data_IF_446825547615
#
_entry.id   IF_446825547615
#
_cell.length_a   1.000
_cell.length_b   1.000
_cell.length_c   1.000
_cell.angle_alpha   90.00
_cell.angle_beta   90.00
_cell.angle_gamma   90.00
#
_symmetry.space_group_name_H-M   'P 1'
#
loop_
_entity.id
_entity.type
_entity.pdbx_description
1 polymer ?
#
# COMPACT_ATOMS: atom_id res chain seq x y z
N UNK A 1 23.24 13.93 -0.47
CA UNK A 1 22.06 13.90 -1.64
C UNK A 1 21.28 12.87 -1.23
N UNK A 2 19.50 13.03 -0.82
CA UNK A 2 18.50 12.18 -0.68
C UNK A 2 18.08 11.79 -2.00
N UNK A 3 18.07 11.23 -2.94
CA UNK A 3 17.06 10.76 -3.38
C UNK A 3 16.18 10.20 -3.17
N UNK A 4 15.26 11.60 -3.84
CA UNK A 4 13.70 11.58 -3.42
C UNK A 4 13.17 10.26 -4.99
N UNK A 5 13.37 9.09 -4.07
CA UNK A 5 11.87 7.88 -5.15
C UNK A 5 10.91 8.33 -4.67
N UNK A 6 10.27 8.94 -5.87
CA UNK A 6 8.62 8.97 -5.90
C UNK A 6 8.05 7.80 -6.73
N UNK A 7 7.50 6.81 -5.85
CA UNK A 7 7.23 5.61 -6.81
C UNK A 7 5.81 6.27 -6.92
N UNK A 8 5.28 6.13 -8.50
CA UNK A 8 3.92 5.90 -8.90
C UNK A 8 3.57 4.93 -8.72
N UNK A 9 2.57 5.05 -7.86
CA UNK A 9 2.06 3.21 -7.51
C UNK A 9 0.46 4.28 -8.50
N UNK A 10 -0.07 3.94 -10.22
CA UNK A 10 -0.85 4.62 -10.75
C UNK A 10 -2.01 2.98 -10.23
N UNK A 11 -3.09 3.02 -9.49
CA UNK A 11 -3.74 2.27 -9.29
C UNK A 11 -5.60 2.81 -9.80
N UNK A 12 -5.45 2.04 -11.19
CA UNK A 12 -6.57 2.26 -12.45
C UNK A 12 -7.82 1.34 -12.12
N UNK A 13 -8.68 1.59 -11.27
CA UNK A 13 -9.84 1.22 -11.35
C UNK A 13 -10.75 1.68 -11.96
N UNK A 14 -10.90 0.79 -13.19
CA UNK A 14 -12.95 1.37 -13.86
C UNK A 14 -13.50 0.47 -13.12
N UNK A 15 -14.28 1.28 -12.54
CA UNK A 15 -16.05 0.70 -12.64
C UNK A 15 -16.90 0.72 -13.72
N UNK A 16 -16.65 -0.25 -14.22
CA UNK A 16 -17.98 -0.51 -15.56
C UNK A 16 -19.48 -0.89 -15.38
N UNK A 17 -20.30 0.34 -15.88
CA UNK A 17 -21.80 -0.10 -15.20
C UNK A 17 -21.61 -1.12 -16.82
N UNK A 18 -22.50 -2.27 -16.83
CA UNK A 18 -23.00 -2.56 -18.14
C UNK A 18 -24.39 -1.89 -18.66
N UNK A 19 -24.33 -1.15 -19.27
CA UNK A 19 -25.04 -0.58 -20.42
C UNK A 19 -24.63 0.12 -21.32
N UNK A 20 -25.27 -0.26 -22.57
CA UNK A 20 -24.74 -0.32 -24.10
C UNK A 20 -25.52 1.20 -24.18
N UNK A 21 -24.45 1.90 -24.04
CA UNK A 21 -25.16 3.36 -24.62
C UNK A 21 -24.05 4.11 -25.15
N UNK A 22 -23.67 4.64 -26.98
CA UNK A 22 -23.20 5.11 -27.12
C UNK A 22 -23.09 6.25 -26.88
N UNK A 23 -22.33 7.07 -26.10
CA UNK A 23 -22.13 8.41 -25.85
C UNK A 23 -20.61 8.88 -25.92
N UNK A 24 -20.90 9.56 -26.37
CA UNK A 24 -19.37 10.60 -26.33
C UNK A 24 -18.78 10.72 -24.65
N UNK A 25 -18.33 10.14 -24.11
CA UNK A 25 -17.91 9.81 -22.76
C UNK A 25 -16.46 10.89 -23.04
N UNK A 26 -16.89 12.16 -22.26
CA UNK A 26 -15.47 13.33 -21.79
C UNK A 26 -15.81 12.61 -20.27
N UNK A 27 -14.96 11.30 -20.17
CA UNK A 27 -14.60 10.66 -18.66
C UNK A 27 -13.36 11.87 -18.17
N UNK A 28 -13.93 12.74 -17.16
CA UNK A 28 -13.19 13.25 -16.45
C UNK A 28 -12.23 12.79 -15.18
N UNK A 29 -11.11 12.90 -15.56
CA UNK A 29 -10.06 12.13 -14.46
C UNK A 29 -9.39 13.32 -13.57
N UNK A 30 -10.13 13.02 -12.38
CA UNK A 30 -9.69 13.32 -10.88
C UNK A 30 -8.86 13.01 -10.53
N UNK A 31 -7.45 13.89 -10.62
CA UNK A 31 -6.40 13.26 -9.16
C UNK A 31 -6.56 13.87 -7.99
N UNK A 32 -6.56 12.72 -7.02
CA UNK A 32 -6.50 13.48 -5.40
C UNK A 32 -4.90 13.02 -4.86
N UNK A 33 -4.08 13.52 -3.81
CA UNK A 33 -2.98 13.13 -3.65
C UNK A 33 -2.97 12.97 -2.41
N UNK A 34 -2.36 12.28 -1.27
CA UNK A 34 -2.02 12.05 -0.27
C UNK A 34 -0.81 11.45 0.80
N UNK A 35 -0.06 11.74 1.77
CA UNK A 35 1.04 11.46 2.48
C UNK A 35 0.70 10.38 3.27
N UNK A 36 1.46 8.98 2.87
CA UNK A 36 1.45 8.23 3.52
C UNK A 36 2.78 7.28 3.44
N UNK A 37 3.02 6.32 4.24
CA UNK A 37 4.38 5.36 4.22
C UNK A 37 5.23 5.84 3.39
N UNK A 38 5.93 7.56 3.79
CA UNK A 38 6.78 7.82 3.64
C UNK A 38 7.07 8.68 2.12
N UNK A 39 5.52 8.41 1.27
CA UNK A 39 5.62 9.02 0.02
C UNK A 39 4.82 9.33 -0.47
N UNK A 40 4.35 9.98 -1.59
CA UNK A 40 2.69 10.76 -1.74
C UNK A 40 1.98 9.31 -2.68
N UNK A 41 0.75 9.09 -2.21
CA UNK A 41 0.07 8.02 -2.85
C UNK A 41 -0.75 9.34 -3.73
N UNK A 42 -0.66 8.98 -4.92
CA UNK A 42 -1.65 9.84 -5.96
C UNK A 42 -2.88 8.59 -6.78
N UNK A 43 -3.68 9.01 -6.56
CA UNK A 43 -5.07 8.58 -7.12
C UNK A 43 -5.20 9.02 -8.41
N UNK A 44 -5.42 8.61 -9.86
CA UNK A 44 -6.81 9.25 -10.94
C UNK A 44 -7.93 8.47 -10.64
N UNK A 45 -8.85 9.27 -10.87
CA UNK A 45 -10.10 8.45 -10.62
C UNK A 45 -10.96 8.94 -11.73
N UNK A 46 -11.41 7.87 -12.76
CA UNK A 46 -12.40 8.13 -13.83
C UNK A 46 -13.62 8.41 -13.72
N UNK A 47 -14.31 9.67 -13.86
CA UNK A 47 -15.86 9.79 -12.93
C UNK A 47 -16.28 10.72 -13.35
N UNK A 48 -17.67 10.93 -13.76
CA UNK A 48 -18.31 12.20 -14.22
C UNK A 48 -18.76 12.88 -12.93
N UNK A 49 -18.73 12.48 -11.77
CA UNK A 49 -18.81 13.11 -10.47
C UNK A 49 -17.99 13.43 -9.59
N UNK A 50 -17.43 14.45 -9.43
CA UNK A 50 -16.21 14.69 -8.59
C UNK A 50 -16.65 14.69 -7.33
N UNK A 51 -18.04 14.51 -7.01
CA UNK A 51 -18.43 14.32 -5.22
C UNK A 51 -18.01 12.89 -5.53
N UNK A 52 -18.27 12.09 -6.11
CA UNK A 52 -18.55 11.10 -5.54
C UNK A 52 -16.84 10.26 -6.06
N UNK A 53 -15.85 10.83 -6.91
CA UNK A 53 -14.44 10.18 -6.95
C UNK A 53 -13.53 11.08 -5.86
N UNK A 54 -14.12 11.84 -5.12
CA UNK A 54 -13.33 12.50 -3.88
C UNK A 54 -13.60 11.63 -2.95
N UNK A 55 -15.25 11.24 -2.67
CA UNK A 55 -15.61 9.83 -1.35
C UNK A 55 -14.52 8.81 -1.80
N UNK A 56 -14.72 8.75 -2.89
CA UNK A 56 -14.11 7.19 -3.25
C UNK A 56 -12.48 7.14 -2.89
N UNK A 57 -11.58 8.26 -2.85
CA UNK A 57 -10.25 9.48 -2.69
C UNK A 57 -10.05 8.87 -1.26
N UNK A 58 -11.15 9.37 -0.57
CA UNK A 58 -11.32 9.66 0.60
C UNK A 58 -10.88 7.84 1.64
N UNK A 59 -11.65 7.29 1.12
CA UNK A 59 -11.74 6.24 1.60
C UNK A 59 -11.05 5.25 0.96
N UNK A 60 -10.10 5.18 0.30
CA UNK A 60 -9.01 4.46 -0.44
C UNK A 60 -7.69 5.46 0.49
N UNK A 61 -7.44 6.20 0.66
CA UNK A 61 -6.18 7.10 1.29
C UNK A 61 -6.88 6.88 3.00
N UNK A 62 -7.69 6.23 3.80
CA UNK A 62 -8.14 6.10 4.76
C UNK A 62 -7.48 4.68 4.95
N UNK A 63 -8.13 4.10 4.16
CA UNK A 63 -7.32 2.46 4.13
C UNK A 63 -5.67 2.55 4.11
N UNK A 64 -5.26 3.22 3.18
CA UNK A 64 -3.49 2.84 2.76
C UNK A 64 -3.25 3.67 4.63
N UNK A 65 -3.84 4.86 5.32
CA UNK A 65 -3.61 5.06 6.04
C UNK A 65 -3.24 4.03 7.42
N UNK A 66 -4.64 3.13 7.40
CA UNK A 66 -4.78 1.79 7.97
C UNK A 66 -3.50 0.78 7.99
N UNK A 67 -3.14 0.99 6.82
CA UNK A 67 -2.28 -0.04 6.39
C UNK A 67 -1.17 0.18 6.75
N UNK A 68 -0.33 1.61 6.84
CA UNK A 68 0.44 2.23 7.29
C UNK A 68 0.75 1.82 9.08
N UNK A 69 -0.12 1.62 9.45
CA UNK A 69 0.11 1.37 11.16
C UNK A 69 0.17 -0.34 10.91
N UNK A 70 -0.12 -1.39 10.34
CA UNK A 70 0.40 -2.55 10.01
C UNK A 70 2.05 -2.81 9.36
N UNK A 71 2.34 -1.75 8.50
CA UNK A 71 3.47 -2.37 7.76
C UNK A 71 4.88 -1.20 7.94
N UNK A 72 4.25 -0.01 8.27
CA UNK A 72 5.39 1.18 8.77
C UNK A 72 6.60 0.38 9.38
N UNK A 73 8.06 0.42 9.03
CA UNK A 73 9.01 -0.06 9.52
C UNK A 73 9.67 1.40 10.10
N UNK A 74 8.98 2.64 10.36
CA UNK A 74 9.10 3.84 10.85
C UNK A 74 8.14 4.17 11.80
N UNK A 75 7.31 3.89 11.66
CA UNK A 75 6.10 3.85 13.03
C UNK A 75 6.62 3.04 14.10
N UNK A 76 6.93 3.67 15.39
CA UNK A 76 7.10 2.76 16.40
C UNK A 76 5.95 2.11 17.35
N UNK A 77 4.50 2.78 16.74
CA UNK A 77 3.80 2.09 17.16
C UNK A 77 2.68 1.05 16.00
N UNK A 78 3.19 0.78 14.90
CA UNK A 78 3.01 0.16 13.76
C UNK A 78 3.30 -1.58 14.43
N UNK A 79 2.59 -2.54 14.03
CA UNK A 79 2.83 -4.48 14.12
C UNK A 79 3.61 -4.64 13.35
N UNK A 80 4.22 -4.32 12.43
CA UNK A 80 5.62 -4.59 11.86
C UNK A 80 6.66 -4.40 12.63
N UNK A 81 6.87 -2.69 13.61
CA UNK A 81 8.01 -2.08 14.37
C UNK A 81 7.98 -3.15 15.51
N UNK A 82 6.84 -3.52 15.72
CA UNK A 82 6.31 -3.83 17.27
C UNK A 82 7.28 -5.47 17.13
N UNK A 83 6.82 -6.18 16.04
CA UNK A 83 7.67 -7.68 15.34
C UNK A 83 9.06 -7.65 15.39
N UNK A 84 9.18 -7.03 14.88
CA UNK A 84 10.78 -6.31 14.74
C UNK A 84 11.68 -6.36 15.61
N UNK A 85 10.92 -5.22 16.81
CA UNK A 85 11.35 -5.08 18.50
C UNK A 85 11.24 -6.70 18.93
N UNK A 86 10.55 -7.43 18.93
CA UNK A 86 11.24 -8.54 19.32
C UNK A 86 11.36 -10.06 18.80
N UNK A 87 11.63 -9.61 17.64
CA UNK A 87 13.01 -10.37 17.19
C UNK A 87 14.11 -11.21 17.60
N UNK A 88 14.41 -12.08 17.92
CA UNK A 88 14.99 -12.73 18.61
C UNK A 88 14.32 -13.49 19.86
N UNK A 89 13.39 -13.35 20.22
CA UNK A 89 13.03 -13.76 20.93
C UNK A 89 12.34 -15.11 21.09
N UNK A 90 12.33 -16.72 21.50
CA UNK A 90 11.99 -17.51 21.67
C UNK A 90 10.38 -17.57 21.99
N UNK A 91 9.91 -16.43 21.72
CA UNK A 91 8.42 -16.29 21.52
C UNK A 91 7.42 -16.49 20.90
N UNK A 92 6.52 -16.73 20.26
CA UNK A 92 5.53 -16.84 19.19
C UNK A 92 5.22 -15.00 19.45
N UNK A 93 4.60 -14.49 18.59
CA UNK A 93 3.70 -12.82 18.62
C UNK A 93 2.69 -12.96 17.94
N UNK A 94 1.17 -12.54 17.94
CA UNK A 94 0.49 -12.60 17.49
C UNK A 94 0.38 -11.28 16.31
N UNK A 95 0.14 -11.90 14.80
CA UNK A 95 0.16 -11.01 14.55
C UNK A 95 -1.32 -10.68 13.32
N UNK A 96 -1.22 -9.73 12.54
CA UNK A 96 -2.62 -9.94 11.91
C UNK A 96 -2.62 -10.85 10.48
N UNK A 97 -4.04 -10.72 10.29
CA UNK A 97 -3.77 -11.53 9.14
C UNK A 97 -2.97 -11.13 8.05
N UNK A 98 -3.45 -9.65 7.93
CA UNK A 98 -2.82 -8.70 6.80
C UNK A 98 -1.22 -9.13 6.81
N UNK A 99 -0.63 -8.86 8.18
CA UNK A 99 0.97 -9.06 7.92
C UNK A 99 0.97 -10.41 8.01
N UNK A 100 0.67 -11.52 8.40
CA UNK A 100 0.98 -12.70 8.38
C UNK A 100 1.04 -13.14 7.07
N UNK A 101 -0.41 -12.39 5.85
CA UNK A 101 -0.15 -12.79 4.51
C UNK A 101 1.00 -11.82 3.91
N UNK A 102 1.47 -11.04 3.99
CA UNK A 102 2.23 -10.28 3.27
C UNK A 102 3.83 -11.21 3.91
N UNK A 103 3.99 -11.72 5.15
CA UNK A 103 5.41 -12.50 5.56
C UNK A 103 5.46 -13.70 4.71
N UNK A 104 4.20 -14.94 4.95
CA UNK A 104 4.30 -15.71 3.83
C UNK A 104 4.41 -15.80 2.31
N UNK A 105 4.16 -14.34 1.98
CA UNK A 105 4.21 -14.39 0.50
C UNK A 105 5.70 -14.07 0.26
N UNK A 106 6.18 -13.38 0.99
CA UNK A 106 7.60 -12.91 1.41
C UNK A 106 8.40 -14.31 1.13
N UNK A 107 8.28 -15.08 2.53
CA UNK A 107 9.17 -16.29 2.62
C UNK A 107 8.79 -17.52 1.46
N UNK A 108 7.77 -17.29 0.64
CA UNK A 108 8.07 -17.91 -0.82
C UNK A 108 8.61 -17.57 -1.49
N UNK A 109 8.78 -16.15 -1.80
CA UNK A 109 9.50 -15.45 -3.15
C UNK A 109 11.03 -15.36 -2.14
N UNK A 110 11.34 -15.59 -1.04
CA UNK A 110 12.90 -16.00 -1.16
C UNK A 110 13.07 -17.18 -1.34
N UNK A 111 12.37 -18.28 -1.42
CA UNK A 111 12.24 -19.87 -1.38
C UNK A 111 12.50 -19.70 -3.36
N UNK A 112 11.62 -18.88 -4.00
CA UNK A 112 11.63 -19.20 -5.27
C UNK A 112 13.18 -18.14 -5.69
N UNK A 113 13.61 -17.08 -5.24
CA UNK A 113 14.84 -16.51 -5.86
C UNK A 113 15.59 -17.03 -4.82
N UNK A 114 16.01 -18.40 -4.55
CA UNK A 114 17.31 -19.32 -3.59
C UNK A 114 18.12 -17.80 -2.52
N UNK A 115 17.21 -17.25 -2.21
CA UNK A 115 17.32 -15.82 -1.17
C UNK A 115 17.98 -14.69 -1.67
N UNK A 116 17.69 -14.59 -3.02
CA UNK A 116 17.96 -13.21 -3.37
C UNK A 116 16.95 -11.94 -2.83
N UNK A 117 15.91 -12.47 -2.76
CA UNK A 117 14.84 -11.49 -1.99
C UNK A 117 14.50 -11.93 -0.39
N UNK A 118 15.51 -11.11 0.21
CA UNK A 118 14.78 -11.71 1.70
C UNK A 118 13.95 -10.30 2.52
N UNK A 119 12.93 -10.47 2.79
CA UNK A 119 12.49 -9.21 4.08
C UNK A 119 13.02 -9.09 4.96
N UNK A 120 13.86 -9.90 5.97
CA UNK A 120 14.83 -9.74 7.14
C UNK A 120 16.20 -8.58 6.56
N UNK A 121 16.52 -8.12 5.77
CA UNK A 121 17.24 -7.64 5.47
C UNK A 121 17.22 -5.91 5.90
N UNK A 122 15.98 -5.74 6.82
CA UNK A 122 16.01 -4.26 7.49
C UNK A 122 16.80 -3.43 7.94
N UNK A 123 17.42 -4.81 9.29
CA UNK A 123 18.61 -3.93 10.03
C UNK A 123 19.76 -3.56 9.25
N UNK A 124 20.23 -4.12 8.14
CA UNK A 124 21.10 -4.02 7.52
C UNK A 124 21.22 -2.75 6.16
N UNK A 125 20.18 -2.34 6.11
CA UNK A 125 19.86 -1.45 4.97
C UNK A 125 19.93 0.21 6.17
N UNK A 126 19.73 0.29 6.86
CA UNK A 126 19.90 1.61 7.65
C UNK A 126 21.36 2.28 7.97
#
# INVERSE_FOLDING_TARGET
>A
MRANHTIFIILLIKFIPMSSECSNDHSAFHKFSDSCMGTTFTLLIDHDNIDEAKKGAMLAFKEAHRLNLVFSDYESGSELSKLSKNSGSEKFHPVSFELMSVLAASQKLSEETNGCFDITIGPYSR
#
